data_IF_688362859828
#
_entry.id   IF_688362859828
#
_cell.length_a   1.000
_cell.length_b   1.000
_cell.length_c   1.000
_cell.angle_alpha   90.00
_cell.angle_beta   90.00
_cell.angle_gamma   90.00
#
_symmetry.space_group_name_H-M   'P 1'
#
loop_
_entity.id
_entity.type
_entity.pdbx_description
1 polymer ?
#
# COMPACT_ATOMS: atom_id res chain seq x y z
N UNK A 1 -7.97 -0.01 14.44
CA UNK A 1 -7.24 1.54 13.58
C UNK A 1 -5.99 1.08 13.11
N UNK A 2 -5.11 1.13 13.60
CA UNK A 2 -3.55 0.60 12.78
C UNK A 2 -3.48 -0.31 12.01
N UNK A 3 -4.15 -1.32 12.10
CA UNK A 3 -4.49 -1.85 11.33
C UNK A 3 -5.03 -1.44 9.65
N UNK A 4 -6.40 -1.09 10.16
CA UNK A 4 -7.37 -0.55 9.14
C UNK A 4 -6.10 0.77 8.25
N UNK A 5 -5.74 1.50 8.92
CA UNK A 5 -4.72 2.57 8.27
C UNK A 5 -3.44 1.91 7.65
N UNK A 6 -3.06 0.96 7.81
CA UNK A 6 -2.04 -0.07 6.93
C UNK A 6 -2.61 -0.46 5.89
N UNK A 7 -4.07 -0.85 6.39
CA UNK A 7 -4.75 -1.84 4.68
C UNK A 7 -5.42 -0.64 3.99
N UNK A 8 -5.27 0.43 4.42
CA UNK A 8 -5.45 1.78 3.25
C UNK A 8 -4.59 2.21 2.36
N UNK A 9 -3.05 2.23 3.13
CA UNK A 9 -1.88 2.20 2.33
C UNK A 9 -1.95 1.26 1.45
N UNK A 10 -1.68 -0.03 1.91
CA UNK A 10 -1.66 -0.82 0.91
C UNK A 10 -2.35 -0.91 -0.39
N UNK A 11 -3.69 -0.66 0.03
CA UNK A 11 -4.71 -0.50 -1.64
C UNK A 11 -4.07 0.71 -2.04
N UNK A 12 -3.71 1.34 -1.47
CA UNK A 12 -3.60 2.71 -2.30
C UNK A 12 -2.70 2.01 -3.17
N UNK A 13 -1.48 2.24 -2.28
CA UNK A 13 -0.17 1.58 -3.43
C UNK A 13 -0.03 0.56 -3.99
N UNK A 14 -1.38 -0.19 -4.14
CA UNK A 14 -1.53 -1.69 -5.36
C UNK A 14 -2.13 -0.61 -6.33
N UNK A 15 -2.77 -0.26 -5.99
CA UNK A 15 -3.82 0.74 -6.73
C UNK A 15 -2.85 1.61 -7.79
N UNK A 16 -2.20 2.13 -7.27
CA UNK A 16 -1.15 2.97 -7.86
C UNK A 16 -0.13 2.60 -8.11
N UNK A 17 0.32 1.48 -8.19
CA UNK A 17 1.03 0.61 -8.63
C UNK A 17 0.12 -0.01 -10.42
N UNK A 18 -1.14 -0.38 -10.05
CA UNK A 18 -1.55 -1.60 -11.22
C UNK A 18 -2.05 -0.19 -12.27
N UNK A 19 -1.97 1.45 -11.67
CA UNK A 19 -2.61 2.50 -12.76
C UNK A 19 -1.18 2.49 -13.74
N UNK A 20 0.09 2.67 -12.96
CA UNK A 20 0.98 2.90 -13.61
C UNK A 20 1.78 2.00 -14.59
N UNK A 21 1.61 0.55 -13.99
CA UNK A 21 1.41 -0.61 -15.01
C UNK A 21 1.02 -0.46 -16.28
N UNK A 22 -0.51 0.05 -16.43
CA UNK A 22 -0.86 0.02 -17.26
C UNK A 22 -0.75 0.86 -18.19
N UNK A 23 -0.41 1.98 -17.65
CA UNK A 23 0.04 3.34 -18.24
C UNK A 23 1.41 3.33 -18.69
N UNK A 24 2.41 2.34 -18.19
CA UNK A 24 3.45 2.41 -18.71
C UNK A 24 3.98 2.86 -20.16
N UNK A 25 3.48 2.09 -20.58
CA UNK A 25 3.77 1.98 -22.49
C UNK A 25 3.29 3.03 -22.97
N UNK A 26 2.63 3.94 -22.43
CA UNK A 26 2.03 5.51 -22.86
C UNK A 26 2.73 6.61 -22.84
N UNK A 27 3.64 6.68 -21.47
CA UNK A 27 4.46 7.44 -20.99
C UNK A 27 5.41 8.25 -21.76
N UNK A 28 5.47 9.70 -22.02
CA UNK A 28 6.55 9.81 -22.73
C UNK A 28 7.71 10.12 -22.17
N UNK A 29 8.75 10.56 -22.95
CA UNK A 29 10.49 10.42 -22.15
C UNK A 29 10.77 11.58 -21.58
N UNK A 30 10.15 12.46 -21.59
CA UNK A 30 10.29 13.42 -20.53
C UNK A 30 10.12 13.54 -19.10
N UNK A 31 8.71 12.12 -19.09
CA UNK A 31 8.25 11.75 -17.82
C UNK A 31 8.59 10.39 -17.01
N UNK A 32 9.95 10.04 -17.65
CA UNK A 32 10.30 8.47 -17.19
C UNK A 32 10.66 8.48 -15.47
N UNK A 33 11.73 10.21 -15.59
CA UNK A 33 12.26 10.17 -14.10
C UNK A 33 10.94 9.86 -13.07
N UNK A 34 10.31 10.67 -13.20
CA UNK A 34 9.20 11.20 -12.38
C UNK A 34 8.20 9.81 -12.47
N UNK A 35 8.09 8.92 -13.53
CA UNK A 35 7.45 7.73 -13.41
C UNK A 35 8.32 6.73 -12.29
N UNK A 36 9.59 6.32 -12.68
CA UNK A 36 10.31 5.59 -12.07
C UNK A 36 9.92 5.91 -10.06
N UNK A 37 10.27 7.38 -9.66
CA UNK A 37 10.36 7.96 -8.73
C UNK A 37 9.02 8.10 -8.20
N UNK A 38 7.56 7.77 -8.94
CA UNK A 38 6.35 7.28 -8.29
C UNK A 38 6.12 6.40 -8.06
N UNK A 39 7.04 5.17 -9.01
CA UNK A 39 6.71 3.79 -8.78
C UNK A 39 7.28 3.47 -7.49
N UNK A 40 8.50 3.94 -7.31
CA UNK A 40 9.51 3.42 -6.02
C UNK A 40 8.55 3.72 -4.76
N UNK A 41 8.28 5.13 -4.53
CA UNK A 41 7.64 5.35 -3.63
C UNK A 41 6.27 4.62 -3.10
N UNK A 42 5.77 4.54 -4.42
CA UNK A 42 4.23 3.15 -3.94
C UNK A 42 4.59 1.97 -3.63
N UNK A 43 6.07 1.77 -3.93
CA UNK A 43 6.30 0.25 -4.09
C UNK A 43 6.64 0.60 -2.36
N UNK A 44 8.07 1.37 -1.77
CA UNK A 44 7.86 1.50 -0.37
C UNK A 44 6.80 1.41 0.53
N UNK A 45 5.47 2.20 -0.05
CA UNK A 45 4.73 2.20 0.99
C UNK A 45 3.62 0.82 0.78
N UNK A 46 4.07 0.46 -0.41
CA UNK A 46 3.34 -1.23 0.36
C UNK A 46 4.22 -2.08 0.76
N UNK A 47 5.66 -1.76 1.10
CA UNK A 47 6.67 -2.57 1.63
C UNK A 47 5.96 -2.13 3.40
N UNK A 48 6.17 -1.20 3.42
CA UNK A 48 5.83 -0.45 4.79
C UNK A 48 4.89 -0.83 5.25
N UNK A 49 3.50 -0.90 4.28
CA UNK A 49 2.13 -1.39 5.39
C UNK A 49 2.35 -2.58 5.08
N UNK A 50 2.86 -3.90 3.93
CA UNK A 50 2.44 -5.08 4.59
C UNK A 50 3.74 -5.58 6.13
N UNK A 51 4.72 -4.62 6.29
CA UNK A 51 5.67 -5.04 7.46
C UNK A 51 4.89 -4.53 8.76
N UNK A 52 3.78 -2.98 8.41
CA UNK A 52 3.39 -2.60 9.67
C UNK A 52 2.06 -3.90 10.25
N UNK A 53 1.32 -4.68 8.80
CA UNK A 53 0.08 -5.29 8.71
C UNK A 53 0.85 -6.73 9.27
N UNK A 54 1.93 -7.76 9.38
CA UNK A 54 2.68 -8.47 10.26
C UNK A 54 3.15 -8.23 11.15
N UNK A 55 3.76 -6.89 11.43
CA UNK A 55 3.91 -6.63 12.85
C UNK A 55 2.64 -6.58 13.93
N UNK A 56 1.73 -6.02 13.05
CA UNK A 56 0.36 -6.26 14.33
C UNK A 56 -0.19 -7.50 14.27
N UNK A 57 0.03 -8.64 13.40
CA UNK A 57 -0.58 -9.56 13.38
C UNK A 57 0.39 -10.60 14.15
N UNK A 58 1.46 -10.35 14.00
CA UNK A 58 2.61 -11.05 15.39
C UNK A 58 1.99 -10.35 16.83
N UNK A 59 2.66 -9.30 17.18
CA UNK A 59 2.49 -8.88 18.43
C UNK A 59 1.16 -7.76 18.73
N UNK A 60 0.32 -7.63 18.13
CA UNK A 60 -1.18 -7.33 18.79
C UNK A 60 -2.24 -8.13 17.78
N UNK A 61 -2.38 -9.32 17.83
CA UNK A 61 -3.06 -10.17 16.98
C UNK A 61 -4.77 -9.39 17.34
N UNK A 62 -5.02 -8.89 18.70
CA UNK A 62 -6.23 -8.37 19.26
C UNK A 62 -6.61 -7.19 18.23
N UNK A 63 -6.01 -6.62 17.41
CA UNK A 63 -6.01 -5.32 16.97
C UNK A 63 -6.67 -6.00 15.85
N UNK A 64 -6.43 -7.19 15.29
CA UNK A 64 -7.83 -7.96 14.01
C UNK A 64 -8.90 -8.14 14.71
N UNK A 65 -8.79 -8.45 16.11
CA UNK A 65 -10.27 -8.90 16.81
C UNK A 65 -11.26 -7.75 16.35
N UNK A 66 -10.48 -6.60 16.95
CA UNK A 66 -11.01 -5.41 17.10
C UNK A 66 -11.40 -5.03 15.94
N UNK A 67 -10.77 -4.96 14.54
CA UNK A 67 -11.67 -4.89 13.59
C UNK A 67 -12.51 -5.61 13.38
N UNK A 68 -12.52 -6.74 13.91
CA UNK A 68 -13.73 -7.45 13.51
C UNK A 68 -15.13 -7.12 14.01
N UNK A 69 -14.86 -6.49 14.98
CA UNK A 69 -15.80 -6.30 16.49
C UNK A 69 -16.34 -5.16 15.71
N UNK A 70 -16.09 -4.35 15.23
CA UNK A 70 -16.10 -3.08 14.72
C UNK A 70 -17.30 -2.84 13.93
N UNK A 71 -17.39 -3.73 13.59
CA UNK A 71 -18.44 -3.91 11.95
C UNK A 71 -19.81 -4.32 12.89
N UNK A 72 -19.84 -4.72 14.23
CA UNK A 72 -21.23 -4.53 14.75
C UNK A 72 -21.60 -3.27 15.54
#
# INVERSE_FOLDING_TARGET
MLKSAAEADKSKALLTLEIMSENAAGIGDHSTTDFWNNANEALELLASAEDRLAALAKYFPSEDLSNQTTFF
#
